data_IF_466022829724
#
_entry.id   IF_466022829724
#
_cell.length_a   1.000
_cell.length_b   1.000
_cell.length_c   1.000
_cell.angle_alpha   90.00
_cell.angle_beta   90.00
_cell.angle_gamma   90.00
#
_symmetry.space_group_name_H-M   'P 1'
#
loop_
_entity.id
_entity.type
_entity.pdbx_description
1 polymer ?
#
# COMPACT_ATOMS: atom_id res chain seq x y z
N UNK A 1 -72.51 -2.28 -3.96
CA UNK A 1 -73.53 -2.30 -5.25
C UNK A 1 -73.25 -1.37 -5.82
N UNK A 2 -72.93 -1.26 -7.10
CA UNK A 2 -73.14 -0.14 -8.67
C UNK A 2 -72.99 1.39 -7.90
N UNK A 3 -72.54 2.00 -8.84
CA UNK A 3 -71.60 1.50 -10.16
C UNK A 3 -71.71 3.67 -10.77
N UNK A 4 -70.67 3.59 -10.90
CA UNK A 4 -70.46 4.36 -12.30
C UNK A 4 -71.07 5.86 -12.96
N UNK A 5 -70.09 6.82 -13.45
CA UNK A 5 -70.18 7.29 -14.27
C UNK A 5 -71.35 8.05 -14.23
N UNK A 6 -71.58 9.61 -15.46
CA UNK A 6 -70.77 10.35 -16.33
C UNK A 6 -71.11 11.59 -16.15
N UNK A 7 -69.88 12.64 -16.73
CA UNK A 7 -70.01 13.37 -17.94
C UNK A 7 -71.45 13.83 -18.63
N UNK A 8 -71.17 15.52 -18.77
CA UNK A 8 -70.83 16.55 -19.12
C UNK A 8 -71.32 17.87 -19.49
N UNK A 9 -70.47 18.97 -19.92
CA UNK A 9 -71.22 19.71 -20.87
C UNK A 9 -70.89 21.17 -20.51
N UNK A 10 -69.82 21.71 -20.61
CA UNK A 10 -69.42 22.76 -21.45
C UNK A 10 -70.24 23.96 -20.49
N UNK A 11 -69.12 24.69 -20.92
CA UNK A 11 -69.39 26.95 -20.79
C UNK A 11 -68.98 26.78 -22.22
N UNK A 12 -69.74 28.55 -22.13
CA UNK A 12 -69.34 29.63 -23.06
C UNK A 12 -69.59 30.39 -22.14
N UNK A 13 -69.17 31.47 -22.14
CA UNK A 13 -69.17 32.92 -21.54
C UNK A 13 -68.14 34.05 -21.13
N UNK A 14 -67.80 34.83 -21.66
CA UNK A 14 -67.37 35.94 -21.59
C UNK A 14 -65.17 36.63 -20.60
N UNK A 15 -65.22 37.43 -21.46
CA UNK A 15 -63.84 38.13 -21.44
C UNK A 15 -63.86 39.44 -21.03
N UNK A 16 -62.83 40.00 -20.10
CA UNK A 16 -62.23 41.45 -20.18
C UNK A 16 -61.39 41.33 -18.93
N UNK A 17 -59.93 41.51 -19.35
CA UNK A 17 -59.01 42.26 -18.70
C UNK A 17 -59.12 43.39 -18.17
N UNK A 18 -58.54 43.63 -16.52
CA UNK A 18 -57.08 43.96 -16.68
C UNK A 18 -56.06 43.41 -15.65
N UNK A 19 -54.42 44.15 -16.19
CA UNK A 19 -53.37 43.69 -15.66
C UNK A 19 -52.98 43.70 -14.09
N UNK A 20 -52.42 42.97 -13.30
CA UNK A 20 -51.49 43.04 -12.18
C UNK A 20 -51.89 43.22 -11.10
N UNK A 21 -51.44 42.12 -9.96
CA UNK A 21 -50.62 42.14 -9.37
C UNK A 21 -50.05 40.89 -9.18
N UNK A 22 -48.67 40.48 -9.53
CA UNK A 22 -48.29 39.18 -9.25
C UNK A 22 -47.88 38.99 -8.12
N UNK A 23 -48.02 38.29 -7.29
CA UNK A 23 -47.70 37.16 -6.31
C UNK A 23 -46.70 35.96 -6.95
N UNK A 24 -45.94 36.05 -6.12
CA UNK A 24 -44.91 34.58 -6.66
C UNK A 24 -44.82 33.16 -6.44
N UNK A 25 -45.44 32.55 -7.19
CA UNK A 25 -45.75 30.78 -7.34
C UNK A 25 -44.28 30.52 -7.59
N UNK A 26 -43.77 29.61 -6.46
CA UNK A 26 -42.56 28.91 -7.02
C UNK A 26 -42.44 28.18 -8.17
N UNK A 27 -41.38 28.51 -8.87
CA UNK A 27 -41.06 27.85 -9.85
C UNK A 27 -39.50 26.78 -9.24
N UNK A 28 -40.22 25.49 -9.27
CA UNK A 28 -39.02 24.28 -9.19
C UNK A 28 -37.95 24.63 -10.46
N UNK A 29 -36.83 24.88 -9.87
CA UNK A 29 -35.54 24.64 -11.16
C UNK A 29 -34.43 25.24 -10.42
N UNK A 30 -33.53 25.28 -9.47
CA UNK A 30 -32.15 25.22 -9.17
C UNK A 30 -31.88 24.27 -8.16
N UNK A 31 -31.58 23.06 -8.09
CA UNK A 31 -31.67 22.12 -7.26
C UNK A 31 -30.79 20.86 -7.78
N UNK A 32 -30.13 21.16 -8.88
CA UNK A 32 -29.19 20.49 -10.11
C UNK A 32 -28.05 21.15 -10.60
N UNK A 33 -27.51 21.93 -9.69
CA UNK A 33 -25.91 21.75 -10.04
C UNK A 33 -25.08 22.23 -8.75
N UNK A 34 -25.70 21.88 -7.53
CA UNK A 34 -25.13 21.98 -6.48
C UNK A 34 -23.94 20.34 -5.96
N UNK A 35 -25.15 19.50 -6.79
CA UNK A 35 -24.70 18.11 -6.36
C UNK A 35 -23.53 17.28 -7.39
N UNK A 36 -22.96 18.16 -8.69
CA UNK A 36 -21.87 17.88 -9.26
C UNK A 36 -20.54 18.24 -8.53
N UNK A 37 -20.27 19.24 -7.65
CA UNK A 37 -18.83 19.36 -6.69
C UNK A 37 -18.31 18.92 -5.82
N UNK A 38 -18.97 17.81 -5.78
CA UNK A 38 -18.58 16.61 -4.70
C UNK A 38 -17.60 16.09 -5.18
N UNK A 39 -16.27 15.65 -5.18
CA UNK A 39 -15.03 15.04 -5.72
C UNK A 39 -14.84 14.37 -6.98
N UNK A 40 -14.12 15.26 -8.22
CA UNK A 40 -12.87 15.59 -8.62
C UNK A 40 -11.73 16.32 -8.19
N UNK A 41 -11.35 15.69 -6.62
CA UNK A 41 -9.86 15.85 -6.64
C UNK A 41 -8.98 15.55 -7.43
N UNK A 42 -8.04 16.20 -7.79
CA UNK A 42 -7.12 15.91 -8.97
C UNK A 42 -5.85 14.76 -8.07
N UNK A 43 -6.16 13.21 -8.26
CA UNK A 43 -5.27 12.32 -7.60
C UNK A 43 -4.07 12.77 -7.39
N UNK A 44 -3.87 13.70 -8.01
CA UNK A 44 -1.81 14.07 -7.98
C UNK A 44 -1.84 15.15 -7.15
N UNK A 45 -2.82 15.67 -6.66
CA UNK A 45 -2.56 17.22 -6.04
C UNK A 45 -3.25 16.73 -4.48
N UNK A 46 -3.93 15.37 -4.22
CA UNK A 46 -4.00 15.03 -2.53
C UNK A 46 -2.93 14.11 -1.94
N UNK A 47 -2.09 14.72 -0.84
CA UNK A 47 -1.10 14.14 -0.75
C UNK A 47 -1.29 13.06 -0.02
N UNK A 48 -2.89 12.42 0.64
CA UNK A 48 -3.28 10.91 0.65
C UNK A 48 -3.30 10.39 -0.24
N UNK A 49 -3.12 10.72 -1.34
CA UNK A 49 -2.86 9.97 -2.60
C UNK A 49 -1.98 8.72 -2.71
N UNK A 50 -1.70 7.43 -3.49
CA UNK A 50 -0.39 6.94 -3.62
C UNK A 50 0.31 7.27 -4.70
N UNK A 51 -0.17 8.02 -5.55
CA UNK A 51 -0.06 8.99 -6.73
C UNK A 51 1.26 9.89 -6.26
N UNK A 52 0.30 10.54 -5.54
CA UNK A 52 1.08 12.10 -5.11
C UNK A 52 2.66 11.88 -4.82
N UNK A 53 3.45 12.74 -5.21
CA UNK A 53 4.95 12.72 -4.95
C UNK A 53 5.42 13.82 -4.61
N UNK A 54 5.43 13.97 -3.24
CA UNK A 54 6.22 14.66 -2.28
C UNK A 54 7.70 15.41 -2.53
N UNK A 55 8.30 16.72 -2.03
CA UNK A 55 9.51 17.21 -2.43
C UNK A 55 10.70 16.17 -1.46
N UNK A 56 10.08 15.52 -0.23
CA UNK A 56 10.94 14.78 0.25
C UNK A 56 11.50 13.49 -0.30
N UNK A 57 10.34 13.17 -1.26
CA UNK A 57 10.68 11.71 -1.97
C UNK A 57 12.00 11.60 -2.99
N UNK A 58 12.91 12.24 -2.49
CA UNK A 58 14.32 12.17 -3.06
C UNK A 58 15.36 10.95 -3.13
N UNK A 59 15.90 10.69 -3.71
CA UNK A 59 16.89 9.98 -4.30
C UNK A 59 18.31 9.42 -3.45
N UNK A 60 18.32 10.23 -2.79
CA UNK A 60 19.26 10.56 -1.34
C UNK A 60 19.00 10.14 -0.05
N UNK A 61 17.59 9.75 0.20
CA UNK A 61 17.12 9.19 1.20
C UNK A 61 17.69 7.83 1.74
N UNK A 62 18.05 7.61 2.76
CA UNK A 62 18.76 6.06 3.20
C UNK A 62 17.24 5.47 3.86
N UNK A 63 16.58 4.86 2.87
CA UNK A 63 15.54 4.28 3.49
C UNK A 63 15.77 2.74 4.37
N UNK A 64 16.80 2.07 4.38
CA UNK A 64 17.44 1.22 4.77
C UNK A 64 18.92 1.17 5.13
N UNK A 65 19.32 1.66 6.63
CA UNK A 65 20.78 1.54 7.22
C UNK A 65 21.72 0.06 6.53
N UNK A 66 20.90 -0.97 6.29
CA UNK A 66 21.70 -1.86 6.02
C UNK A 66 21.44 -2.55 5.14
N UNK A 67 21.97 -2.32 3.93
CA UNK A 67 21.84 -2.87 2.54
C UNK A 67 22.10 -4.43 2.70
N UNK A 68 21.13 -4.65 1.66
CA UNK A 68 20.67 -6.77 1.12
C UNK A 68 21.87 -6.89 0.52
N UNK A 69 22.58 -7.83 1.53
CA UNK A 69 23.36 -8.40 1.47
C UNK A 69 23.48 -10.17 0.67
N UNK A 70 21.99 -10.54 1.07
CA UNK A 70 21.87 -11.89 0.65
C UNK A 70 20.63 -12.35 1.46
N UNK A 71 20.70 -13.87 1.99
CA UNK A 71 19.48 -14.20 2.58
C UNK A 71 19.78 -14.27 4.20
N UNK A 72 21.09 -13.81 4.84
CA UNK A 72 21.00 -13.73 6.00
C UNK A 72 20.25 -12.80 6.90
N UNK A 73 20.51 -11.80 5.89
CA UNK A 73 19.77 -10.69 6.29
C UNK A 73 18.18 -9.75 5.77
N UNK A 74 18.18 -10.19 4.75
CA UNK A 74 16.73 -10.75 3.93
C UNK A 74 15.18 -10.49 5.19
N UNK A 75 15.55 -10.69 5.99
CA UNK A 75 14.20 -10.78 7.18
C UNK A 75 14.10 -9.41 7.53
N UNK A 76 14.75 -8.97 8.23
CA UNK A 76 15.34 -7.44 9.19
C UNK A 76 15.03 -6.59 7.45
N UNK A 77 16.03 -6.44 6.55
CA UNK A 77 16.09 -5.59 5.59
C UNK A 77 14.32 -5.55 4.71
N UNK A 78 14.01 -6.36 4.48
CA UNK A 78 12.31 -6.58 3.82
C UNK A 78 11.71 -5.62 4.83
N UNK A 79 11.27 -6.02 6.49
CA UNK A 79 11.11 -5.51 6.91
C UNK A 79 10.78 -4.03 7.09
N UNK A 80 12.42 -3.16 6.82
CA UNK A 80 12.77 -2.07 7.28
C UNK A 80 12.06 -1.30 6.26
N UNK A 81 12.66 -1.95 4.58
CA UNK A 81 12.19 -1.61 3.49
C UNK A 81 10.88 -1.06 3.29
N UNK A 82 9.84 -2.25 3.89
CA UNK A 82 8.40 -2.20 3.85
C UNK A 82 7.88 -0.99 4.73
N UNK A 83 8.73 -0.58 5.77
CA UNK A 83 8.27 0.21 6.71
C UNK A 83 8.07 1.51 6.24
N UNK A 84 9.48 1.90 5.89
CA UNK A 84 10.11 3.16 5.25
C UNK A 84 9.13 3.80 4.05
N UNK A 85 8.92 2.67 3.05
CA UNK A 85 8.31 2.73 2.16
C UNK A 85 6.73 2.82 1.99
N UNK A 86 6.35 2.31 3.14
CA UNK A 86 4.75 2.77 3.46
C UNK A 86 4.55 3.92 4.36
N UNK A 87 5.28 4.52 5.16
CA UNK A 87 5.11 6.17 5.21
C UNK A 87 5.00 6.89 4.53
N UNK A 88 5.45 6.40 2.93
CA UNK A 88 5.34 7.30 1.55
C UNK A 88 4.58 7.17 1.18
N UNK A 89 3.11 6.18 1.78
CA UNK A 89 2.18 5.63 1.17
C UNK A 89 2.48 4.88 -0.26
N UNK A 90 3.69 4.50 -0.89
CA UNK A 90 3.96 4.05 -1.91
C UNK A 90 4.13 1.97 -1.95
N UNK A 91 3.46 1.45 -0.67
CA UNK A 91 3.48 0.29 -0.61
C UNK A 91 2.80 -0.14 -1.49
N UNK A 92 1.64 0.03 -2.52
CA UNK A 92 1.23 -0.53 -2.95
C UNK A 92 1.94 -0.80 -4.50
N UNK A 93 3.16 0.30 -5.13
CA UNK A 93 4.14 -0.10 -6.24
C UNK A 93 5.13 -0.69 -6.06
N UNK A 94 5.23 -1.26 -4.35
CA UNK A 94 6.17 -2.12 -4.13
C UNK A 94 5.57 -4.00 -4.02
N UNK A 95 4.34 -4.17 -3.65
CA UNK A 95 3.49 -5.32 -3.58
C UNK A 95 2.96 -5.45 -5.01
N UNK A 96 2.12 -4.41 -6.16
CA UNK A 96 1.66 -4.81 -7.15
C UNK A 96 0.44 -4.26 -6.74
N UNK A 97 0.18 -4.12 -5.51
CA UNK A 97 -1.64 -3.85 -5.62
C UNK A 97 -1.90 -2.67 -6.43
N UNK A 98 -1.58 -1.65 -6.29
CA UNK A 98 -1.18 -0.61 -7.70
C UNK A 98 -1.14 -1.06 -8.93
N UNK A 99 -2.09 -1.43 -9.89
CA UNK A 99 -1.69 -1.94 -11.10
C UNK A 99 -1.16 -0.99 -12.21
N UNK A 100 -0.10 -0.91 -13.15
CA UNK A 100 0.25 -0.35 -14.18
C UNK A 100 -0.67 -0.31 -14.85
N UNK A 101 -1.17 1.32 -15.03
CA UNK A 101 -2.81 1.87 -15.89
C UNK A 101 -2.15 1.78 -17.58
N UNK A 102 -3.99 1.46 -18.18
CA UNK A 102 -3.53 1.39 -19.58
C UNK A 102 -2.71 2.57 -19.91
N UNK A 103 -1.75 2.31 -21.14
CA UNK A 103 -1.06 3.80 -21.91
C UNK A 103 -2.19 4.62 -22.44
N UNK A 104 -3.39 4.71 -22.93
CA UNK A 104 -4.76 5.27 -22.75
C UNK A 104 -5.06 6.29 -22.34
N UNK A 105 -4.67 6.41 -20.78
CA UNK A 105 -4.58 7.56 -19.41
C UNK A 105 -3.12 7.95 -19.35
N UNK A 106 -2.74 8.85 -20.00
CA UNK A 106 -1.62 9.29 -20.47
C UNK A 106 -0.94 9.96 -18.89
N UNK A 107 -2.09 10.91 -18.01
CA UNK A 107 -1.94 11.54 -16.74
C UNK A 107 -1.47 10.20 -16.17
N UNK A 108 -2.50 9.32 -15.62
CA UNK A 108 -2.27 8.26 -14.99
C UNK A 108 -1.09 7.37 -15.00
N UNK A 109 -0.70 7.05 -16.36
CA UNK A 109 0.29 6.45 -16.81
C UNK A 109 1.61 6.60 -16.23
N UNK A 110 1.87 8.20 -16.42
CA UNK A 110 2.97 8.87 -16.68
C UNK A 110 2.96 9.12 -14.99
N UNK A 111 1.85 9.12 -14.17
CA UNK A 111 2.05 9.64 -12.70
C UNK A 111 2.55 8.27 -12.20
N UNK A 112 2.08 6.95 -12.18
CA UNK A 112 2.74 5.89 -12.09
C UNK A 112 4.00 5.48 -12.81
N UNK A 113 4.48 5.45 -13.78
CA UNK A 113 5.42 5.12 -14.21
C UNK A 113 6.60 6.00 -13.00
N UNK A 114 6.65 7.32 -12.97
CA UNK A 114 7.42 8.45 -12.10
C UNK A 114 7.63 7.47 -10.41
N UNK A 115 6.28 7.03 -9.83
CA UNK A 115 6.39 6.58 -8.52
C UNK A 115 7.07 5.04 -8.12
N UNK A 116 6.63 4.02 -9.70
CA UNK A 116 7.41 2.74 -9.60
C UNK A 116 8.86 3.33 -10.02
N UNK A 117 9.19 4.17 -10.44
CA UNK A 117 10.81 4.82 -10.66
C UNK A 117 11.28 4.83 -9.12
N UNK A 118 10.80 5.67 -8.73
CA UNK A 118 11.06 6.14 -7.18
C UNK A 118 11.18 4.68 -6.27
N UNK A 119 10.12 4.20 -6.36
CA UNK A 119 10.46 3.34 -5.25
C UNK A 119 11.35 1.93 -6.21
N UNK A 120 12.15 1.98 -7.33
CA UNK A 120 12.66 1.30 -7.90
C UNK A 120 14.20 1.87 -7.23
N UNK A 121 14.40 3.00 -7.22
CA UNK A 121 15.25 3.35 -6.68
C UNK A 121 15.70 2.91 -5.48
N UNK A 122 14.76 3.45 -4.48
CA UNK A 122 14.69 3.19 -3.12
C UNK A 122 15.08 1.60 -3.16
N UNK A 123 14.87 0.67 -4.29
CA UNK A 123 15.49 -0.61 -3.79
C UNK A 123 16.48 -0.27 -4.05
N UNK A 124 17.20 0.05 -5.19
CA UNK A 124 18.56 0.08 -5.74
C UNK A 124 19.84 0.69 -4.97
N UNK A 125 19.11 1.43 -4.04
CA UNK A 125 20.08 2.33 -2.80
C UNK A 125 19.99 1.38 -1.62
N UNK A 126 19.40 0.12 -1.42
CA UNK A 126 18.96 -0.33 -0.26
C UNK A 126 19.72 -1.81 -0.49
N UNK A 127 20.44 -2.41 -1.60
CA UNK A 127 20.90 -3.57 -1.97
C UNK A 127 22.41 -3.38 -2.21
N UNK A 128 23.32 -4.62 -1.73
CA UNK A 128 24.39 -4.49 -2.17
C UNK A 128 24.73 -4.46 -4.00
N UNK A 129 25.69 -4.34 -4.22
CA UNK A 129 26.02 -3.51 -5.74
C UNK A 129 25.80 -4.97 -6.62
N UNK A 130 26.20 -6.15 -6.85
CA UNK A 130 26.26 -7.24 -6.61
C UNK A 130 24.59 -7.50 -7.06
N UNK A 131 23.85 -7.94 -6.12
CA UNK A 131 22.31 -7.87 -6.63
C UNK A 131 21.45 -6.63 -7.25
N UNK A 132 22.02 -5.20 -6.91
CA UNK A 132 21.81 -4.14 -7.92
C UNK A 132 22.15 -4.13 -9.04
N UNK A 133 22.81 -4.67 -9.67
CA UNK A 133 23.22 -5.29 -10.70
C UNK A 133 22.46 -6.20 -11.97
N UNK A 134 21.72 -7.48 -10.80
CA UNK A 134 20.68 -8.15 -11.13
C UNK A 134 19.89 -7.95 -11.36
N UNK A 135 19.11 -6.54 -11.02
CA UNK A 135 17.93 -6.23 -10.77
C UNK A 135 17.81 -4.87 -11.83
N UNK A 136 18.82 -4.00 -11.94
CA UNK A 136 19.04 -2.97 -12.81
C UNK A 136 17.99 -2.77 -13.66
N UNK A 137 17.83 -3.78 -14.62
CA UNK A 137 17.54 -3.38 -15.95
C UNK A 137 15.64 -4.32 -15.81
N UNK A 138 14.88 -4.10 -14.50
CA UNK A 138 13.96 -4.82 -14.15
C UNK A 138 13.26 -3.13 -14.25
N UNK A 139 11.45 -3.04 -15.00
CA UNK A 139 10.97 -1.90 -14.90
C UNK A 139 9.83 -2.05 -13.90
N UNK A 140 9.41 -3.12 -13.14
CA UNK A 140 8.77 -2.94 -12.13
C UNK A 140 9.18 -3.15 -10.68
N UNK A 141 8.69 -2.39 -9.99
CA UNK A 141 9.53 -1.97 -8.29
C UNK A 141 8.31 -3.54 -7.92
N UNK A 142 7.30 -3.94 -7.90
CA UNK A 142 6.71 -5.57 -7.52
C UNK A 142 7.63 -6.40 -7.86
N UNK A 143 8.13 -6.44 -9.27
CA UNK A 143 8.57 -7.76 -9.98
C UNK A 143 10.18 -8.06 -9.08
N UNK A 144 10.55 -6.63 -9.09
CA UNK A 144 12.05 -6.85 -8.49
C UNK A 144 11.76 -7.41 -6.79
N UNK A 145 11.27 -6.81 -6.36
CA UNK A 145 10.77 -6.85 -4.88
C UNK A 145 10.36 -8.60 -4.80
N UNK A 146 9.53 -9.03 -5.62
CA UNK A 146 9.14 -10.49 -5.84
C UNK A 146 10.60 -11.29 -5.82
N UNK A 147 11.12 -11.22 -6.85
CA UNK A 147 12.42 -11.68 -7.36
C UNK A 147 13.49 -12.22 -5.90
N UNK A 148 13.30 -10.86 -5.45
CA UNK A 148 14.27 -10.56 -4.25
C UNK A 148 13.74 -11.21 -2.75
N UNK A 149 12.37 -11.66 -2.91
CA UNK A 149 11.93 -12.49 -2.45
C UNK A 149 11.72 -13.60 -2.01
N UNK A 150 11.65 -14.30 -3.34
CA UNK A 150 11.58 -15.68 -4.09
C UNK A 150 13.28 -16.33 -3.68
N UNK A 151 14.14 -15.40 -4.37
CA UNK A 151 15.80 -15.92 -3.55
C UNK A 151 16.06 -15.49 -2.33
N UNK A 152 15.87 -15.05 -1.35
CA UNK A 152 16.07 -14.27 -0.22
C UNK A 152 15.34 -14.70 0.58
N UNK A 153 14.38 -15.11 0.73
CA UNK A 153 13.47 -15.08 1.61
C UNK A 153 13.33 -16.36 2.01
N UNK A 154 14.14 -17.78 1.45
CA UNK A 154 14.21 -19.35 2.02
C UNK A 154 14.63 -19.55 3.62
N UNK A 155 13.75 -20.21 3.58
CA UNK A 155 13.77 -20.75 5.45
C UNK A 155 15.99 -21.71 5.34
N UNK A 156 16.75 -20.23 5.95
CA UNK A 156 17.94 -20.74 5.80
C UNK A 156 17.92 -21.86 7.30
N UNK A 157 18.08 -23.53 7.50
CA UNK A 157 18.29 -24.16 8.30
C UNK A 157 19.08 -23.95 9.13
N UNK A 158 20.40 -24.05 8.14
CA UNK A 158 21.62 -23.48 9.14
C UNK A 158 21.82 -21.68 9.83
N UNK A 159 21.38 -20.58 9.17
CA UNK A 159 21.15 -19.62 9.88
C UNK A 159 20.72 -19.60 11.22
N UNK A 160 19.18 -20.76 10.86
CA UNK A 160 17.87 -20.94 12.02
C UNK A 160 19.03 -21.41 13.37
N UNK A 161 19.72 -22.69 12.95
CA UNK A 161 21.16 -23.58 14.09
C UNK A 161 22.02 -22.32 14.41
N UNK A 162 22.65 -21.51 13.51
CA UNK A 162 23.33 -20.21 13.78
C UNK A 162 22.80 -19.13 14.82
N UNK A 163 21.69 -18.94 15.06
CA UNK A 163 20.68 -18.07 15.69
C UNK A 163 20.46 -18.62 16.69
N UNK A 164 20.36 -20.05 16.82
CA UNK A 164 19.86 -20.91 18.64
C UNK A 164 21.22 -21.10 19.14
N UNK A 165 22.67 -21.13 18.47
CA UNK A 165 23.77 -21.43 19.01
C UNK A 165 24.47 -20.23 19.66
N UNK A 166 23.98 -18.89 18.64
CA UNK A 166 24.47 -17.85 19.14
C UNK A 166 23.57 -17.45 20.62
N UNK A 167 22.38 -17.73 20.60
CA UNK A 167 21.51 -17.29 21.57
C UNK A 167 21.92 -18.36 22.85
N UNK A 168 22.37 -19.26 22.69
CA UNK A 168 23.17 -20.44 23.90
C UNK A 168 24.45 -19.63 24.43
N UNK A 169 25.26 -19.79 23.76
CA UNK A 169 26.41 -18.53 23.62
C UNK A 169 26.76 -17.65 24.11
N UNK A 170 25.27 -16.59 23.98
CA UNK A 170 25.64 -15.47 24.47
C UNK A 170 25.92 -15.44 26.11
N UNK A 171 27.24 -14.81 26.57
CA UNK A 171 27.29 -14.38 27.83
C UNK A 171 27.57 -12.98 27.27
N UNK A 172 27.18 -12.05 28.87
CA UNK A 172 27.70 -10.67 29.16
C UNK A 172 28.76 -10.23 29.10
N UNK A 173 29.99 -10.97 29.41
CA UNK A 173 31.20 -10.56 29.36
C UNK A 173 31.76 -9.20 29.85
N UNK A 174 32.13 -8.69 29.21
CA UNK A 174 32.77 -7.35 29.36
C UNK A 174 31.58 -6.10 29.00
N UNK A 175 30.39 -6.57 28.03
CA UNK A 175 28.97 -5.92 28.10
C UNK A 175 27.98 -4.88 29.01
N UNK A 176 27.94 -3.72 28.79
CA UNK A 176 26.55 -3.49 30.04
C UNK A 176 25.32 -4.30 29.91
N UNK A 177 24.45 -4.53 31.24
CA UNK A 177 23.70 -5.12 30.93
C UNK A 177 22.54 -4.72 30.27
N UNK A 178 22.19 -3.28 29.75
CA UNK A 178 22.18 -2.97 28.99
C UNK A 178 22.05 -3.33 27.39
N UNK A 179 23.81 -3.10 26.60
CA UNK A 179 24.03 -3.66 25.67
C UNK A 179 23.61 -5.21 25.43
N UNK A 180 23.68 -5.96 26.45
CA UNK A 180 23.98 -7.76 26.50
C UNK A 180 22.59 -7.48 26.45
N UNK A 181 21.73 -7.09 27.11
CA UNK A 181 19.93 -7.39 26.88
C UNK A 181 19.23 -6.95 24.95
N UNK A 182 20.14 -6.20 24.78
CA UNK A 182 19.59 -5.65 23.65
C UNK A 182 20.21 -6.80 22.37
N UNK A 183 21.45 -7.42 22.68
CA UNK A 183 22.01 -8.75 21.95
C UNK A 183 20.87 -9.52 22.10
N UNK A 184 20.91 -10.50 22.91
CA UNK A 184 19.72 -11.21 23.57
C UNK A 184 18.46 -11.23 22.92
N UNK A 185 17.79 -9.61 22.78
CA UNK A 185 16.34 -9.63 21.87
C UNK A 185 16.41 -9.82 20.60
N UNK A 186 17.41 -8.81 20.19
CA UNK A 186 17.85 -9.09 18.77
C UNK A 186 17.82 -10.35 18.07
N UNK A 187 18.73 -11.24 18.76
CA UNK A 187 18.66 -12.84 18.36
C UNK A 187 17.26 -13.60 18.68
N UNK A 188 16.52 -13.39 19.57
CA UNK A 188 15.42 -13.69 19.87
C UNK A 188 13.88 -13.13 19.04
N UNK A 189 14.35 -12.04 18.63
CA UNK A 189 13.14 -11.91 17.26
C UNK A 189 13.35 -12.00 16.25
N UNK A 190 14.49 -11.93 16.08
CA UNK A 190 15.12 -12.83 14.35
C UNK A 190 14.56 -14.13 14.47
N UNK A 191 15.19 -14.85 15.43
CA UNK A 191 14.45 -15.94 15.88
C UNK A 191 12.80 -16.56 15.95
N UNK A 192 12.43 -15.48 15.89
CA UNK A 192 10.83 -15.96 16.02
C UNK A 192 10.15 -15.33 14.70
N UNK A 193 10.75 -14.48 14.22
CA UNK A 193 10.18 -14.40 12.69
C UNK A 193 10.51 -15.69 11.35
N UNK A 194 11.07 -16.92 12.14
CA UNK A 194 11.43 -18.45 11.74
C UNK A 194 10.40 -19.22 11.99
N UNK A 195 9.73 -19.12 12.99
CA UNK A 195 8.69 -19.68 13.40
C UNK A 195 7.58 -20.11 12.49
N UNK A 196 7.62 -21.66 12.06
CA UNK A 196 6.16 -21.90 11.09
C UNK A 196 5.50 -21.12 11.35
N UNK A 197 4.40 -20.46 10.77
CA UNK A 197 3.07 -19.96 10.53
C UNK A 197 2.38 -21.53 9.91
N UNK A 198 1.97 -22.37 11.09
CA UNK A 198 1.24 -23.16 10.83
C UNK A 198 -0.65 -22.88 10.47
N UNK A 199 -0.74 -22.04 9.73
CA UNK A 199 -2.59 -21.75 9.19
C UNK A 199 -3.39 -23.14 9.18
N UNK A 200 -2.64 -23.85 9.01
CA UNK A 200 -3.16 -24.95 8.64
C UNK A 200 -4.15 -26.19 9.91
N UNK A 201 -5.60 -25.67 10.36
CA UNK A 201 -5.86 -26.26 10.82
C UNK A 201 -5.94 -27.87 10.65
N UNK A 202 -4.92 -28.36 11.57
CA UNK A 202 -4.83 -29.79 11.79
C UNK A 202 -3.64 -30.47 11.19
N UNK A 203 -2.39 -29.51 9.96
CA UNK A 203 -1.39 -30.23 10.21
C UNK A 203 -0.62 -30.35 10.95
N UNK A 204 0.21 -31.70 11.32
CA UNK A 204 0.78 -32.27 12.14
C UNK A 204 2.59 -31.70 11.03
N UNK A 205 2.77 -29.88 11.13
CA UNK A 205 4.34 -30.06 10.94
C UNK A 205 4.91 -30.53 11.84
N UNK A 206 5.97 -31.81 11.49
CA UNK A 206 6.48 -33.08 11.56
C UNK A 206 7.98 -32.02 12.73
N UNK A 207 7.55 -31.58 13.69
CA UNK A 207 8.61 -30.94 14.75
C UNK A 207 8.47 -31.41 15.86
N UNK A 208 8.58 -32.62 16.70
CA UNK A 208 9.01 -32.69 17.99
C UNK A 208 7.24 -33.43 18.53
N UNK A 209 7.34 -35.09 18.32
CA UNK A 209 6.68 -36.14 18.90
C UNK A 209 6.94 -35.47 20.12
N UNK A 210 5.91 -35.39 20.88
CA UNK A 210 6.22 -35.37 22.23
C UNK A 210 6.78 -36.96 22.62
N UNK A 211 7.55 -36.85 24.17
CA UNK A 211 8.34 -37.54 24.51
C UNK A 211 6.50 -37.67 26.12
#
# INVERSE_FOLDING_TARGET
>A
MSSEHQAETQMEGEDQTPRMVRSPSASIGHANQDLQFINSRNPIEDPTNPYYIHHEDNLGNVFVSQLLIGQENYVSWSRAMQLSISVKNKLGFLDGSIPKPSSSDYTLYNVWIRNNNIVISWILNSVSKEISSSILYDESAANIWTDLKVRFHQRNGPHIHNLRKSLMNLKQETLSIGMYFTKLKTVWEELANYRPSCTCNGCTCGGVKKL
#
